data_IF_979230573652
#
_entry.id   IF_979230573652
#
_cell.length_a   1.000
_cell.length_b   1.000
_cell.length_c   1.000
_cell.angle_alpha   90.00
_cell.angle_beta   90.00
_cell.angle_gamma   90.00
#
_symmetry.space_group_name_H-M   'P 1'
#
loop_
_entity.id
_entity.type
_entity.pdbx_description
1 polymer ?
#
# COMPACT_ATOMS: atom_id res chain seq x y z
N UNK A 1 -9.23 -8.15 29.98
CA UNK A 1 -9.04 -7.06 29.09
C UNK A 1 -7.64 -7.14 29.04
N UNK A 2 -7.14 -7.76 28.09
CA UNK A 2 -5.72 -8.08 28.23
C UNK A 2 -4.93 -6.65 27.55
N UNK A 3 -4.16 -6.61 28.61
CA UNK A 3 -2.81 -5.70 28.61
C UNK A 3 -2.08 -5.32 27.19
N UNK A 4 -2.16 -5.43 26.11
CA UNK A 4 -1.65 -5.25 24.86
C UNK A 4 -0.83 -3.65 24.75
N UNK A 5 0.23 -3.80 25.03
CA UNK A 5 1.27 -2.57 24.47
C UNK A 5 2.14 -3.13 23.29
N UNK A 6 1.69 -2.06 22.63
CA UNK A 6 3.02 -2.28 20.89
C UNK A 6 3.84 -2.17 21.25
N UNK A 7 5.15 -2.94 20.42
CA UNK A 7 6.26 -2.97 20.73
C UNK A 7 6.86 -2.96 19.60
N UNK A 8 6.00 -3.07 18.46
CA UNK A 8 6.95 -2.75 16.85
C UNK A 8 6.97 -1.12 16.82
N UNK A 9 7.94 -0.75 16.06
CA UNK A 9 7.81 0.53 15.60
C UNK A 9 6.81 0.90 14.40
N UNK A 10 6.50 2.11 14.22
CA UNK A 10 5.24 2.29 13.65
C UNK A 10 6.48 3.65 12.06
N UNK A 11 5.85 3.74 10.92
CA UNK A 11 6.66 4.42 9.78
C UNK A 11 5.02 5.11 9.46
N UNK A 12 5.33 6.53 9.40
CA UNK A 12 4.37 7.13 9.38
C UNK A 12 4.83 7.74 7.86
N UNK A 13 4.17 8.02 7.05
CA UNK A 13 4.18 8.49 5.37
C UNK A 13 3.81 9.89 5.38
N UNK A 14 3.58 10.82 5.52
CA UNK A 14 2.97 11.99 5.66
C UNK A 14 3.59 13.10 4.09
N UNK A 15 2.59 13.88 3.74
CA UNK A 15 3.23 15.17 2.99
C UNK A 15 1.93 16.33 3.27
N UNK A 16 1.43 17.06 2.49
CA UNK A 16 0.48 18.24 2.60
C UNK A 16 -0.74 17.94 3.15
N UNK A 17 -1.11 17.06 3.74
CA UNK A 17 -2.78 16.85 4.45
C UNK A 17 -3.05 16.59 6.29
N UNK A 18 -2.46 17.66 6.65
CA UNK A 18 -2.65 18.03 7.77
C UNK A 18 -4.03 16.90 8.13
N UNK A 19 -5.20 17.13 7.56
CA UNK A 19 -6.20 16.92 8.53
C UNK A 19 -6.51 15.42 8.78
N UNK A 20 -6.02 14.70 7.66
CA UNK A 20 -6.04 12.82 7.56
C UNK A 20 -4.71 12.59 8.81
N UNK A 21 -3.79 14.10 8.59
CA UNK A 21 -2.51 13.22 8.96
C UNK A 21 -2.55 13.68 10.65
N UNK A 22 -3.54 14.08 10.98
CA UNK A 22 -3.54 14.25 12.61
C UNK A 22 -4.93 13.14 13.19
N UNK A 23 -5.85 12.99 12.03
CA UNK A 23 -6.59 11.65 12.32
C UNK A 23 -5.80 10.18 12.68
N UNK A 24 -4.99 10.18 11.59
CA UNK A 24 -4.07 8.88 11.42
C UNK A 24 -2.76 8.69 12.44
N UNK A 25 -2.27 10.02 13.16
CA UNK A 25 -1.74 10.51 14.21
C UNK A 25 -2.30 9.88 15.32
N UNK A 26 -3.57 10.03 15.41
CA UNK A 26 -4.44 10.04 16.77
C UNK A 26 -4.59 8.38 17.06
N UNK A 27 -4.79 7.71 15.76
CA UNK A 27 -4.92 6.48 16.26
C UNK A 27 -3.41 5.82 16.56
N UNK A 28 -2.29 5.95 16.16
CA UNK A 28 -0.63 6.30 16.35
C UNK A 28 -0.30 6.34 17.51
N UNK A 29 -0.85 7.36 18.15
CA UNK A 29 -1.05 7.84 19.83
C UNK A 29 -1.40 7.48 20.66
N UNK A 30 -2.59 6.85 20.21
CA UNK A 30 -3.16 5.65 21.05
C UNK A 30 -2.95 4.19 21.35
N UNK A 31 -1.73 3.74 20.29
CA UNK A 31 -1.07 2.49 19.80
C UNK A 31 0.23 2.62 20.85
N UNK A 32 0.25 4.18 21.11
CA UNK A 32 1.86 4.72 21.87
C UNK A 32 2.99 3.49 21.30
N UNK A 33 3.33 3.67 20.01
CA UNK A 33 4.94 2.25 19.37
C UNK A 33 6.16 3.04 20.50
N UNK A 34 7.28 2.35 21.06
CA UNK A 34 8.16 2.55 21.55
C UNK A 34 8.84 3.29 20.38
N UNK A 35 8.42 3.58 19.08
CA UNK A 35 9.22 4.17 18.26
C UNK A 35 8.84 4.02 16.80
N UNK A 36 8.92 5.80 16.52
CA UNK A 36 7.99 6.61 15.29
C UNK A 36 8.80 6.71 14.41
N UNK A 37 9.14 6.18 13.14
CA UNK A 37 9.44 6.74 12.07
C UNK A 37 8.66 7.73 11.31
N UNK A 38 8.92 8.99 11.03
CA UNK A 38 8.20 9.73 10.04
C UNK A 38 8.85 10.72 8.64
N UNK A 39 8.51 9.80 7.93
CA UNK A 39 8.96 10.60 6.30
C UNK A 39 7.85 11.13 5.93
N UNK A 40 8.72 12.51 5.76
CA UNK A 40 7.48 13.39 4.94
C UNK A 40 8.37 14.03 3.23
N UNK A 41 7.50 14.13 2.71
CA UNK A 41 7.92 15.25 0.81
C UNK A 41 7.72 16.14 1.68
N UNK A 42 8.31 17.47 0.67
CA UNK A 42 8.46 18.55 0.55
C UNK A 42 7.70 19.29 -0.60
N UNK A 43 7.42 20.42 -0.17
CA UNK A 43 6.40 21.16 -0.63
C UNK A 43 6.41 21.37 -2.51
N UNK A 44 6.17 21.20 -3.08
CA UNK A 44 5.23 21.28 -4.62
C UNK A 44 5.87 22.63 -5.21
N UNK A 45 7.01 22.99 -6.28
CA UNK A 45 7.33 24.31 -6.40
C UNK A 45 6.29 25.29 -6.93
N UNK A 46 5.02 24.33 -7.38
CA UNK A 46 4.46 25.37 -8.36
C UNK A 46 2.78 25.14 -7.42
N UNK A 47 2.73 24.93 -5.94
CA UNK A 47 1.91 24.72 -4.91
C UNK A 47 2.25 25.70 -3.86
N UNK A 48 2.07 27.14 -3.76
CA UNK A 48 2.62 27.97 -2.69
C UNK A 48 1.83 27.39 -1.10
N UNK A 49 0.60 26.68 -1.50
CA UNK A 49 -0.04 26.43 -0.25
C UNK A 49 0.27 25.11 0.22
N UNK A 50 1.02 23.88 -0.29
CA UNK A 50 2.03 23.04 0.17
C UNK A 50 3.16 23.19 1.31
N UNK A 51 3.68 24.95 1.37
CA UNK A 51 4.70 24.84 2.59
C UNK A 51 4.05 25.42 3.15
N UNK A 52 2.80 25.90 3.79
CA UNK A 52 2.41 26.03 5.15
C UNK A 52 1.19 24.53 5.43
N UNK A 53 1.08 23.66 4.30
CA UNK A 53 0.26 22.64 4.77
C UNK A 53 1.58 21.59 5.28
N UNK A 54 2.59 21.42 4.27
CA UNK A 54 3.40 20.93 4.93
C UNK A 54 4.12 20.98 6.12
N UNK A 55 3.92 22.04 6.38
CA UNK A 55 4.76 22.43 7.80
C UNK A 55 3.86 22.20 8.95
N UNK A 56 2.18 22.32 9.07
CA UNK A 56 1.34 22.02 9.34
C UNK A 56 1.13 20.59 9.76
N UNK A 57 1.66 19.26 9.02
CA UNK A 57 1.38 18.20 8.45
C UNK A 57 2.38 17.86 9.60
N UNK A 58 3.60 18.51 9.85
CA UNK A 58 4.63 17.72 10.21
C UNK A 58 4.70 18.35 11.84
N UNK A 59 4.49 19.13 11.75
CA UNK A 59 3.72 20.25 13.15
C UNK A 59 3.35 19.52 14.31
N UNK A 60 2.50 18.27 13.79
CA UNK A 60 1.67 17.46 14.07
C UNK A 60 2.39 15.99 15.03
N UNK A 61 3.39 15.87 14.72
CA UNK A 61 4.20 14.78 15.01
C UNK A 61 4.65 15.69 16.56
N UNK A 62 4.86 16.78 16.36
CA UNK A 62 5.50 17.28 18.10
C UNK A 62 4.09 16.69 19.56
N UNK A 63 3.12 16.65 18.57
CA UNK A 63 2.23 15.55 19.39
C UNK A 63 2.78 14.56 20.61
N UNK A 64 3.94 14.17 20.18
CA UNK A 64 3.84 12.71 20.72
C UNK A 64 4.29 13.00 22.29
N UNK A 65 3.27 12.37 23.25
CA UNK A 65 3.24 12.57 24.52
C UNK A 65 3.72 11.25 25.62
N UNK A 66 3.85 10.14 24.66
CA UNK A 66 4.41 8.63 25.45
C UNK A 66 5.56 8.52 25.47
N UNK A 67 6.18 7.84 26.11
CA UNK A 67 7.39 7.40 25.65
C UNK A 67 7.53 6.51 24.78
N UNK A 68 8.37 7.61 23.69
CA UNK A 68 8.95 7.15 22.20
C UNK A 68 9.88 7.56 21.35
N UNK A 69 10.78 7.09 21.01
CA UNK A 69 12.13 7.66 19.99
C UNK A 69 11.17 7.88 18.71
N UNK A 70 11.32 9.36 18.47
CA UNK A 70 10.55 9.98 17.65
C UNK A 70 11.93 10.04 16.25
N UNK A 71 12.44 9.45 14.87
CA UNK A 71 13.13 9.93 14.14
C UNK A 71 12.50 10.17 13.05
N UNK A 72 13.01 11.30 12.06
CA UNK A 72 12.32 12.24 11.09
C UNK A 72 13.24 11.92 9.63
N UNK A 73 12.88 12.02 8.34
CA UNK A 73 13.58 11.80 7.70
C UNK A 73 12.66 12.87 6.27
N UNK A 74 12.82 14.00 6.68
CA UNK A 74 12.19 15.47 5.91
C UNK A 74 12.45 15.77 5.00
N UNK A 75 12.06 15.98 3.46
CA UNK A 75 12.99 16.26 2.44
C UNK A 75 12.21 17.94 2.60
N UNK A 76 13.26 18.20 1.97
CA UNK A 76 12.90 20.33 1.63
C UNK A 76 12.29 20.09 0.07
N UNK A 77 12.53 19.52 -0.55
CA UNK A 77 11.73 19.24 -1.90
C UNK A 77 10.83 18.07 -2.70
N UNK A 78 10.01 18.77 -3.20
CA UNK A 78 8.85 17.30 -3.73
C UNK A 78 10.05 16.55 -4.48
N UNK A 79 10.02 15.16 -3.85
CA UNK A 79 10.69 14.39 -4.70
C UNK A 79 9.38 13.01 -5.28
N UNK A 80 8.08 13.21 -5.35
CA UNK A 80 7.00 12.52 -5.89
C UNK A 80 6.58 11.69 -5.15
N UNK A 81 5.89 10.82 -5.10
CA UNK A 81 5.33 9.67 -5.01
C UNK A 81 6.05 8.70 -5.03
N UNK A 82 6.26 8.10 -6.18
CA UNK A 82 7.26 7.14 -6.39
C UNK A 82 8.90 7.28 -5.74
N UNK A 83 9.59 8.13 -5.63
CA UNK A 83 11.05 8.72 -5.33
C UNK A 83 10.62 9.06 -3.80
N UNK A 84 9.80 9.50 -3.22
CA UNK A 84 9.59 9.54 -1.97
C UNK A 84 9.65 8.53 -1.14
N UNK A 85 8.15 7.42 -1.28
CA UNK A 85 8.20 6.94 -0.41
C UNK A 85 9.25 5.39 -0.65
N UNK A 86 9.74 5.46 -1.20
CA UNK A 86 10.72 3.99 -1.69
C UNK A 86 12.06 4.88 -1.25
N UNK A 87 12.40 5.79 -0.93
CA UNK A 87 13.66 6.48 -0.27
C UNK A 87 13.64 6.40 0.88
N UNK A 88 11.87 6.85 1.70
CA UNK A 88 11.50 6.81 2.78
C UNK A 88 11.69 5.61 3.28
N UNK A 89 10.64 4.48 2.72
CA UNK A 89 11.06 2.77 2.91
C UNK A 89 12.52 2.54 3.16
N UNK A 90 13.09 2.85 2.55
CA UNK A 90 14.65 2.35 2.04
C UNK A 90 15.36 3.02 3.11
N UNK A 91 15.36 3.92 4.29
CA UNK A 91 15.91 4.74 5.40
C UNK A 91 15.38 4.19 6.19
N UNK A 92 13.71 3.99 6.52
CA UNK A 92 13.12 3.25 7.69
C UNK A 92 13.74 1.91 7.90
N UNK A 93 13.89 0.84 6.28
CA UNK A 93 14.08 -0.11 6.76
C UNK A 93 16.02 -0.58 7.11
N UNK A 94 16.76 0.80 6.50
CA UNK A 94 18.30 0.67 7.45
C UNK A 94 18.03 1.14 9.36
N UNK A 95 17.02 1.05 9.61
CA UNK A 95 16.99 1.58 10.97
C UNK A 95 16.24 0.23 11.61
N UNK A 96 14.96 -0.42 11.35
CA UNK A 96 14.39 -1.21 11.70
C UNK A 96 14.26 -2.68 10.21
N UNK A 97 13.98 -3.91 11.81
CA UNK A 97 14.18 -5.05 10.73
C UNK A 97 12.52 -5.36 10.34
N UNK A 98 11.77 -4.81 11.08
CA UNK A 98 10.29 -5.11 10.79
C UNK A 98 9.27 -3.93 11.62
N UNK A 99 8.65 -3.56 10.56
CA UNK A 99 7.97 -2.19 10.86
C UNK A 99 6.08 -2.60 10.45
N UNK A 100 5.38 -1.39 11.64
CA UNK A 100 3.86 -1.36 10.94
C UNK A 100 4.16 0.03 10.05
N UNK A 101 3.62 -0.11 8.81
CA UNK A 101 3.70 1.48 7.96
C UNK A 101 2.31 2.15 7.49
N UNK A 102 2.04 3.22 7.82
CA UNK A 102 0.66 4.05 7.61
C UNK A 102 0.93 5.02 6.72
N UNK A 103 0.07 5.25 5.84
CA UNK A 103 0.08 6.47 5.09
C UNK A 103 -0.74 7.74 5.88
N UNK A 104 -0.65 8.90 5.51
CA UNK A 104 -1.53 9.95 6.03
C UNK A 104 -2.81 9.89 5.86
N UNK A 105 -3.50 9.31 5.22
CA UNK A 105 -4.54 8.71 4.48
C UNK A 105 -5.18 7.26 5.12
N UNK A 106 -4.51 6.94 5.79
CA UNK A 106 -5.09 5.20 5.80
C UNK A 106 -4.97 4.94 7.39
N UNK A 107 -6.46 5.39 8.00
CA UNK A 107 -7.03 5.33 9.36
C UNK A 107 -7.19 3.77 9.60
N UNK A 108 -6.33 3.45 11.34
CA UNK A 108 -6.34 2.23 10.92
C UNK A 108 -7.35 1.91 11.91
N UNK A 109 -8.08 0.60 12.38
CA UNK A 109 -8.64 -0.02 13.38
C UNK A 109 -7.55 -0.21 14.68
N UNK A 110 -8.47 0.30 15.99
CA UNK A 110 -7.30 -0.15 17.35
C UNK A 110 -6.78 -1.52 17.21
N UNK A 111 -7.40 -2.12 16.65
CA UNK A 111 -6.84 -4.18 16.42
C UNK A 111 -5.88 -3.99 15.34
N UNK A 112 -5.54 -3.13 14.50
CA UNK A 112 -4.68 -3.40 13.35
C UNK A 112 -3.10 -3.57 14.11
N UNK A 113 -2.95 -2.77 15.20
CA UNK A 113 -1.78 -2.86 15.64
C UNK A 113 -1.10 -4.18 16.24
N UNK A 114 -2.30 -4.56 16.76
CA UNK A 114 -1.84 -6.32 17.33
C UNK A 114 -2.25 -7.51 16.72
N UNK A 115 -2.88 -7.06 15.46
CA UNK A 115 -3.19 -8.46 14.53
C UNK A 115 -1.37 -8.08 13.69
N UNK A 116 -0.92 -6.85 13.17
CA UNK A 116 0.79 -6.90 12.85
C UNK A 116 1.63 -7.16 13.59
N UNK A 117 1.34 -7.10 15.05
CA UNK A 117 2.63 -7.43 16.00
C UNK A 117 2.78 -8.87 16.19
N UNK A 118 1.67 -9.65 16.31
CA UNK A 118 0.74 -11.18 16.06
C UNK A 118 1.60 -11.88 15.27
N UNK A 119 1.77 -11.23 13.97
CA UNK A 119 2.18 -11.83 12.98
C UNK A 119 3.31 -11.76 12.28
N UNK A 120 3.65 -10.30 12.44
CA UNK A 120 5.33 -9.83 12.45
C UNK A 120 6.41 -10.82 13.09
N UNK A 121 5.75 -11.20 14.51
CA UNK A 121 6.59 -12.27 15.49
C UNK A 121 6.52 -13.52 14.98
N UNK A 122 5.30 -13.75 14.38
CA UNK A 122 5.04 -15.33 14.04
C UNK A 122 5.93 -15.61 12.76
N UNK A 123 5.59 -14.72 11.78
CA UNK A 123 6.45 -14.81 10.56
C UNK A 123 7.85 -14.38 10.35
N UNK A 124 8.72 -13.98 11.22
CA UNK A 124 9.51 -13.08 11.30
C UNK A 124 10.66 -13.96 10.26
N UNK A 125 10.16 -15.27 10.39
CA UNK A 125 11.69 -16.31 10.13
C UNK A 125 10.98 -16.98 8.54
N UNK A 126 9.70 -16.70 8.27
CA UNK A 126 9.23 -17.50 7.01
C UNK A 126 9.33 -16.83 5.61
N UNK A 127 9.82 -16.74 4.91
CA UNK A 127 10.42 -16.39 4.03
C UNK A 127 9.51 -16.27 2.73
N UNK A 128 8.24 -17.12 2.82
CA UNK A 128 7.48 -16.91 2.09
C UNK A 128 6.10 -16.16 2.27
N UNK A 129 6.26 -15.21 3.49
CA UNK A 129 5.54 -13.88 3.66
C UNK A 129 6.91 -13.08 3.73
N UNK A 130 5.92 -12.10 2.75
CA UNK A 130 6.57 -10.59 2.33
C UNK A 130 5.69 -9.24 3.06
N UNK A 131 4.89 -9.61 3.40
CA UNK A 131 3.88 -8.44 3.94
C UNK A 131 2.50 -8.44 4.82
N UNK A 132 2.22 -8.35 5.55
CA UNK A 132 0.97 -8.32 5.99
C UNK A 132 -0.30 -6.97 5.77
N UNK A 133 -1.23 -7.05 5.49
CA UNK A 133 -1.74 -6.33 4.97
C UNK A 133 -2.78 -5.76 5.85
N UNK A 134 -3.25 -4.27 6.22
CA UNK A 134 -4.42 -3.85 6.56
C UNK A 134 -5.59 -3.77 5.84
N UNK A 135 -5.68 -4.13 4.90
CA UNK A 135 -7.12 -3.81 4.16
C UNK A 135 -7.96 -5.19 3.62
N UNK A 136 -9.16 -5.47 3.63
CA UNK A 136 -9.83 -6.12 2.93
C UNK A 136 -10.62 -5.95 2.02
N UNK A 137 -10.35 -6.06 0.97
CA UNK A 137 -11.40 -5.62 -1.08
C UNK A 137 -12.12 -6.56 -1.22
N UNK A 138 -12.56 -8.23 -0.79
CA UNK A 138 -13.28 -8.72 -1.11
C UNK A 138 -14.73 -8.70 -0.68
N UNK A 139 -15.03 -7.50 -0.48
CA UNK A 139 -16.67 -7.26 0.25
C UNK A 139 -17.75 -8.58 0.52
N UNK A 140 -17.20 -8.91 1.31
CA UNK A 140 -17.56 -10.46 2.18
C UNK A 140 -18.12 -11.48 0.86
N UNK A 141 -17.92 -10.99 -0.22
CA UNK A 141 -18.01 -12.44 -1.18
C UNK A 141 -17.27 -13.60 -1.11
N UNK A 142 -15.88 -13.92 -0.29
CA UNK A 142 -15.54 -15.00 0.59
C UNK A 142 -15.32 -14.56 1.68
N UNK A 143 -16.15 -15.90 2.07
CA UNK A 143 -16.04 -16.42 3.68
C UNK A 143 -15.06 -17.22 3.89
N UNK A 144 -14.23 -16.59 4.90
CA UNK A 144 -12.87 -17.79 5.37
C UNK A 144 -13.06 -17.47 7.15
N UNK A 145 -12.78 -18.39 7.50
CA UNK A 145 -13.32 -18.93 8.80
C UNK A 145 -11.89 -18.49 9.56
N UNK A 146 -10.80 -18.27 9.03
CA UNK A 146 -10.09 -17.95 10.01
C UNK A 146 -9.59 -16.29 9.94
N UNK A 147 -8.94 -15.94 10.59
CA UNK A 147 -8.71 -14.57 11.48
C UNK A 147 -8.33 -13.54 10.21
N UNK A 148 -7.57 -14.80 9.10
CA UNK A 148 -6.67 -14.14 8.26
C UNK A 148 -6.18 -14.95 6.88
N UNK A 149 -5.91 -14.90 5.73
CA UNK A 149 -5.79 -15.82 4.26
C UNK A 149 -4.79 -15.10 4.04
N UNK A 150 -3.89 -16.19 3.25
CA UNK A 150 -2.57 -15.85 1.88
C UNK A 150 -2.90 -15.28 1.20
N UNK A 151 -2.27 -14.52 0.55
CA UNK A 151 -3.18 -13.90 -0.88
C UNK A 151 -1.67 -13.55 -1.84
N UNK A 152 -1.81 -13.89 -3.09
CA UNK A 152 -0.34 -13.26 -4.13
C UNK A 152 -0.39 -12.08 -4.20
N UNK A 153 -1.97 -11.11 -3.91
CA UNK A 153 -1.99 -9.94 -3.56
C UNK A 153 -1.96 -9.22 -2.45
N UNK A 154 -1.32 -8.20 -2.33
CA UNK A 154 -1.52 -7.19 -0.82
C UNK A 154 -1.51 -5.85 -1.11
N UNK A 155 -3.08 -5.12 -0.70
CA UNK A 155 -3.26 -4.17 -0.85
C UNK A 155 -2.53 -3.34 0.04
N UNK A 156 -1.92 -2.11 0.16
CA UNK A 156 -0.72 -1.45 0.81
C UNK A 156 -0.81 -0.40 1.44
N UNK A 157 -2.46 -0.47 1.36
CA UNK A 157 -3.17 1.32 2.96
C UNK A 157 -3.11 0.67 4.42
N UNK A 158 -1.95 0.88 4.65
CA UNK A 158 -1.89 0.27 5.96
C UNK A 158 -1.90 -1.13 5.71
N UNK A 159 -0.13 -1.28 6.32
CA UNK A 159 0.46 -2.80 6.02
C UNK A 159 1.75 -2.79 7.15
N UNK A 160 2.44 -3.92 7.11
CA UNK A 160 3.85 -3.97 8.05
C UNK A 160 4.36 -5.09 7.13
N UNK A 161 5.89 -4.96 7.41
CA UNK A 161 6.89 -6.06 6.82
C UNK A 161 8.19 -6.15 7.01
N UNK A 162 8.81 -6.37 6.88
CA UNK A 162 10.12 -7.17 7.35
C UNK A 162 11.26 -6.40 6.36
N UNK A 163 12.13 -5.71 7.03
CA UNK A 163 13.50 -5.74 6.24
C UNK A 163 14.22 -6.82 5.12
N UNK A 164 14.45 -7.92 5.76
CA UNK A 164 14.40 -9.03 4.66
C UNK A 164 13.36 -9.19 3.43
N UNK A 165 12.58 -8.38 3.64
CA UNK A 165 11.14 -8.87 2.49
C UNK A 165 11.32 -7.48 1.33
N UNK A 166 11.52 -6.31 2.21
CA UNK A 166 11.54 -4.97 1.72
C UNK A 166 12.46 -4.98 0.39
N UNK A 167 14.27 -5.88 0.89
CA UNK A 167 15.34 -5.71 0.31
C UNK A 167 15.67 -6.61 -1.26
N UNK A 168 14.10 -7.06 -1.96
CA UNK A 168 13.57 -6.97 -3.05
C UNK A 168 13.12 -6.24 -3.75
N UNK A 169 12.77 -5.10 -3.18
CA UNK A 169 12.08 -3.68 -3.30
C UNK A 169 13.31 -3.23 -5.10
N UNK A 170 13.03 -3.08 -5.87
CA UNK A 170 13.43 -2.51 -7.59
C UNK A 170 12.45 -1.16 -7.60
N UNK A 171 12.86 0.02 -7.54
CA UNK A 171 12.02 0.85 -7.86
C UNK A 171 11.69 0.78 -9.64
N UNK A 172 13.02 0.00 -10.52
CA UNK A 172 13.42 0.47 -11.59
C UNK A 172 12.98 -1.03 -12.62
N UNK A 173 12.69 -1.88 -11.49
CA UNK A 173 11.90 -3.65 -11.79
C UNK A 173 12.98 -3.69 -13.15
N UNK A 174 14.16 -3.98 -13.12
CA UNK A 174 14.94 -4.07 -13.78
C UNK A 174 15.01 -5.40 -14.95
N UNK A 175 14.39 -6.58 -13.75
CA UNK A 175 14.32 -7.65 -13.96
C UNK A 175 12.36 -7.90 -15.20
N UNK A 176 11.77 -6.53 -15.37
CA UNK A 176 10.50 -7.09 -15.70
C UNK A 176 11.29 -7.34 -17.29
N UNK A 177 12.16 -6.46 -18.11
CA UNK A 177 12.14 -7.25 -19.67
C UNK A 177 12.77 -8.58 -19.68
N UNK A 178 13.27 -9.34 -18.61
CA UNK A 178 13.73 -10.47 -18.75
C UNK A 178 12.33 -11.54 -18.58
N UNK A 179 11.53 -11.07 -17.61
CA UNK A 179 10.33 -11.83 -17.07
C UNK A 179 9.23 -12.20 -18.32
N UNK A 180 9.10 -10.65 -19.11
CA UNK A 180 8.40 -10.37 -20.35
C UNK A 180 8.67 -11.53 -21.25
N UNK A 181 10.17 -11.06 -21.66
CA UNK A 181 10.71 -11.91 -22.91
C UNK A 181 11.08 -13.83 -22.74
N UNK A 182 11.11 -13.72 -21.35
CA UNK A 182 10.28 -15.32 -20.85
C UNK A 182 9.63 -15.63 -20.93
N UNK A 183 8.63 -14.56 -21.07
CA UNK A 183 7.21 -15.09 -20.57
C UNK A 183 7.19 -15.80 -19.01
N UNK A 184 8.03 -15.18 -17.89
CA UNK A 184 7.87 -15.67 -16.70
C UNK A 184 6.43 -15.21 -16.00
N UNK A 185 5.88 -14.29 -16.48
CA UNK A 185 4.81 -13.23 -15.81
C UNK A 185 3.61 -14.62 -15.88
N UNK A 186 3.38 -15.89 -16.54
CA UNK A 186 2.59 -17.22 -16.54
C UNK A 186 2.60 -17.68 -14.98
N UNK A 187 3.72 -17.41 -14.49
CA UNK A 187 4.33 -17.92 -12.98
C UNK A 187 2.92 -17.54 -11.85
N UNK A 188 2.70 -16.51 -12.30
CA UNK A 188 2.30 -15.20 -11.49
C UNK A 188 0.80 -15.03 -11.79
N UNK A 189 0.35 -15.28 -13.05
CA UNK A 189 -1.17 -14.75 -13.74
C UNK A 189 -2.21 -16.40 -13.77
N UNK A 190 -2.78 -15.86 -13.22
CA UNK A 190 -4.06 -17.16 -13.06
C UNK A 190 -4.80 -17.47 -14.51
N UNK A 191 -4.24 -16.21 -15.06
CA UNK A 191 -5.28 -16.52 -16.76
C UNK A 191 -5.19 -15.52 -18.05
N UNK A 192 -5.19 -15.15 -18.64
CA UNK A 192 -5.00 -14.69 -19.64
C UNK A 192 -5.08 -12.98 -19.50
N UNK A 193 -6.41 -12.84 -19.14
CA UNK A 193 -6.88 -11.62 -18.89
C UNK A 193 -5.68 -10.87 -17.74
N UNK A 194 -5.30 -11.73 -16.88
CA UNK A 194 -4.51 -10.98 -15.79
C UNK A 194 -2.97 -10.51 -16.50
N UNK A 195 -2.57 -11.92 -17.18
CA UNK A 195 -1.03 -11.62 -18.18
C UNK A 195 -1.43 -10.39 -18.76
N UNK A 196 -2.33 -10.24 -19.67
CA UNK A 196 -2.86 -8.97 -20.06
C UNK A 196 -2.67 -7.56 -19.37
N UNK A 197 -3.07 -7.68 -18.71
CA UNK A 197 -3.74 -6.46 -17.91
C UNK A 197 -2.23 -6.15 -17.06
N UNK A 198 -0.85 -6.96 -16.67
CA UNK A 198 -0.07 -6.85 -15.81
C UNK A 198 1.21 -6.80 -17.00
N UNK A 199 0.97 -7.27 -18.07
CA UNK A 199 1.64 -6.81 -19.36
C UNK A 199 1.84 -5.34 -19.52
N UNK A 200 0.60 -4.95 -19.77
CA UNK A 200 0.12 -3.27 -20.29
C UNK A 200 0.49 -2.23 -18.24
N UNK A 201 0.60 -3.18 -17.79
CA UNK A 201 0.93 -2.22 -16.82
C UNK A 201 2.48 -2.12 -16.57
N UNK A 202 3.13 -2.98 -16.20
CA UNK A 202 4.62 -2.85 -15.96
C UNK A 202 5.60 -2.07 -17.06
N UNK A 203 4.71 -2.35 -18.54
CA UNK A 203 5.55 -1.87 -19.30
C UNK A 203 5.25 -0.32 -19.23
N UNK A 204 4.24 0.10 -18.80
CA UNK A 204 4.40 1.80 -17.76
C UNK A 204 5.20 1.86 -17.31
N UNK A 205 5.02 1.07 -16.32
CA UNK A 205 5.86 1.13 -14.89
C UNK A 205 7.05 1.39 -15.33
N UNK A 206 7.92 0.17 -16.53
CA UNK A 206 9.36 0.23 -16.85
C UNK A 206 9.91 1.77 -17.67
N UNK A 207 8.70 2.15 -18.25
CA UNK A 207 9.44 3.28 -19.03
C UNK A 207 8.89 4.50 -18.30
N UNK A 208 8.66 4.35 -17.14
CA UNK A 208 8.07 5.19 -16.19
C UNK A 208 6.90 6.57 -16.32
N UNK A 209 6.00 5.74 -17.10
CA UNK A 209 4.91 6.50 -17.27
C UNK A 209 3.83 6.60 -16.18
N UNK A 210 4.29 5.72 -14.88
CA UNK A 210 3.28 5.83 -13.56
C UNK A 210 4.32 6.33 -12.93
N UNK A 211 4.07 7.65 -12.33
CA UNK A 211 4.85 7.71 -10.89
C UNK A 211 3.77 7.14 -9.44
N UNK A 212 4.49 5.68 -9.33
CA UNK A 212 3.75 5.26 -7.97
C UNK A 212 5.08 4.50 -7.40
N UNK A 213 5.54 3.67 -6.45
CA UNK A 213 5.95 2.48 -5.84
C UNK A 213 5.34 1.30 -5.58
N UNK A 214 3.65 1.15 -5.02
CA UNK A 214 3.21 0.04 -5.24
C UNK A 214 3.17 -0.79 -6.12
N UNK A 215 3.30 -0.68 -7.57
CA UNK A 215 3.19 -1.67 -8.38
C UNK A 215 4.95 -2.19 -8.15
N UNK A 216 5.86 -1.57 -8.19
CA UNK A 216 7.30 -2.20 -8.05
C UNK A 216 7.39 -3.42 -6.47
N UNK A 217 6.73 -2.52 -6.00
CA UNK A 217 6.49 -3.55 -4.78
C UNK A 217 5.76 -5.20 -4.74
N UNK A 218 4.70 -5.12 -5.52
CA UNK A 218 3.45 -5.82 -6.33
C UNK A 218 4.69 -6.82 -7.05
N UNK A 219 5.14 -5.96 -7.82
CA UNK A 219 6.26 -7.16 -8.63
C UNK A 219 7.57 -7.67 -7.91
N UNK A 220 8.07 -7.21 -7.05
CA UNK A 220 8.95 -7.76 -6.18
C UNK A 220 8.01 -9.15 -5.73
N UNK A 221 7.36 -8.66 -4.77
CA UNK A 221 6.27 -9.83 -3.93
C UNK A 221 6.31 -11.24 -5.37
N UNK A 222 5.84 -10.68 -7.13
CA UNK A 222 5.68 -11.63 -7.54
C UNK A 222 6.43 -12.70 -7.83
N UNK A 223 8.11 -12.07 -8.30
CA UNK A 223 9.04 -12.30 -8.45
C UNK A 223 9.42 -13.44 -8.05
N UNK A 224 9.58 -13.33 -6.13
CA UNK A 224 9.68 -14.50 -5.28
C UNK A 224 8.66 -15.11 -4.69
N UNK A 225 7.61 -15.22 -5.48
CA UNK A 225 6.73 -15.61 -4.96
C UNK A 225 6.20 -15.46 -3.46
N UNK A 226 6.06 -14.61 -3.34
CA UNK A 226 5.43 -14.25 -2.11
C UNK A 226 4.39 -13.91 -1.49
N UNK A 227 4.30 -14.37 -0.61
CA UNK A 227 2.53 -14.00 0.04
C UNK A 227 2.41 -13.16 0.86
N UNK A 228 1.33 -12.17 0.94
CA UNK A 228 0.81 -11.31 1.71
C UNK A 228 -0.24 -11.80 2.73
N UNK A 229 -0.20 -11.54 4.30
CA UNK A 229 -1.18 -12.05 4.98
C UNK A 229 -2.26 -10.86 4.57
N UNK A 230 -3.48 -11.21 4.40
CA UNK A 230 -4.59 -9.95 4.54
C UNK A 230 -5.92 -10.56 5.66
N UNK A 231 -5.95 -9.55 6.50
CA UNK A 231 -7.06 -9.78 7.43
C UNK A 231 -8.94 -10.21 6.53
N UNK A 232 -9.59 -10.94 7.49
CA UNK A 232 -10.86 -11.24 6.75
C UNK A 232 -11.53 -10.24 7.29
N UNK A 233 -11.38 -9.55 8.06
CA UNK A 233 -12.40 -7.96 8.12
C UNK A 233 -11.18 -6.89 6.92
N UNK A 234 -11.73 -5.80 7.17
CA UNK A 234 -11.11 -4.73 6.83
C UNK A 234 -10.58 -3.70 8.38
N UNK A 235 -9.52 -3.85 8.42
CA UNK A 235 -8.78 -3.10 9.44
C UNK A 235 -8.36 -1.34 8.85
N UNK A 236 -8.75 -1.05 7.83
CA UNK A 236 -8.18 0.07 7.43
C UNK A 236 -9.30 0.87 6.63
N UNK A 237 -9.47 2.00 6.93
CA UNK A 237 -10.20 3.38 6.00
C UNK A 237 -9.27 4.17 5.03
N UNK A 238 -9.47 4.06 3.83
CA UNK A 238 -8.37 5.23 3.16
C UNK A 238 -9.62 6.09 3.24
N UNK A 239 -9.37 7.25 4.15
CA UNK A 239 -9.92 8.73 4.27
C UNK A 239 -9.59 9.85 2.93
N UNK A 240 -8.79 9.15 2.55
CA UNK A 240 -8.13 10.30 1.49
C UNK A 240 -8.64 10.89 0.26
N UNK A 241 -9.57 10.12 0.14
CA UNK A 241 -10.43 10.13 -0.92
C UNK A 241 -11.60 11.40 -0.63
N UNK A 242 -11.00 12.59 -0.45
CA UNK A 242 -12.22 13.81 -0.46
C UNK A 242 -11.31 14.87 -1.19
N UNK A 243 -11.76 15.93 -1.24
CA UNK A 243 -11.44 17.47 -1.85
C UNK A 243 -9.78 17.48 -2.29
N UNK A 244 -9.09 16.80 -1.23
CA UNK A 244 -7.46 17.44 -1.46
C UNK A 244 -6.44 15.99 -1.66
N UNK A 245 -7.36 15.16 -2.52
CA UNK A 245 -6.57 14.42 -3.12
C UNK A 245 -5.51 14.01 -3.94
N UNK A 246 -4.20 13.90 -4.04
CA UNK A 246 -3.63 13.98 -5.05
C UNK A 246 -3.47 13.01 -6.82
N UNK A 247 -3.56 11.97 -6.11
CA UNK A 247 -4.43 11.08 -7.17
C UNK A 247 -5.51 10.64 -7.40
N UNK A 248 -6.75 11.18 -6.02
CA UNK A 248 -7.83 10.82 -6.46
C UNK A 248 -8.45 11.72 -6.75
N UNK A 249 -8.61 13.01 -7.85
CA UNK A 249 -9.70 14.25 -7.37
C UNK A 249 -10.77 13.87 -8.12
N UNK A 250 -11.07 11.75 -8.33
CA UNK A 250 -13.08 11.55 -8.69
C UNK A 250 -13.41 11.16 -7.46
N UNK A 251 -14.59 11.75 -7.20
CA UNK A 251 -15.38 12.03 -5.82
C UNK A 251 -16.09 10.14 -5.42
N UNK A 252 -15.17 8.98 -6.53
CA UNK A 252 -15.73 7.61 -6.51
C UNK A 252 -14.48 6.78 -6.62
N UNK A 253 -13.78 6.38 -5.96
CA UNK A 253 -12.73 5.80 -5.64
C UNK A 253 -13.62 4.56 -4.67
N UNK A 254 -14.14 3.42 -5.05
CA UNK A 254 -15.29 2.80 -4.52
C UNK A 254 -14.74 1.62 -3.37
N UNK A 255 -13.54 1.72 -3.25
CA UNK A 255 -12.44 1.09 -2.40
C UNK A 255 -11.99 2.11 -1.18
N UNK A 256 -12.89 3.46 -1.47
CA UNK A 256 -12.13 4.39 -0.43
C UNK A 256 -13.44 4.48 0.85
N UNK A 257 -12.95 4.71 1.93
CA UNK A 257 -13.94 5.30 3.11
C UNK A 257 -14.60 3.73 3.22
N UNK A 258 -13.98 2.56 3.28
CA UNK A 258 -14.77 1.32 3.66
C UNK A 258 -14.53 1.30 4.95
N UNK A 259 -15.69 0.87 5.80
CA UNK A 259 -15.72 0.98 6.96
C UNK A 259 -14.55 -0.75 7.76
N UNK A 260 -14.35 -0.12 8.90
CA UNK A 260 -13.34 -0.92 9.37
C UNK A 260 -14.60 -2.19 10.53
N UNK A 261 -13.70 -2.77 10.28
CA UNK A 261 -14.55 -4.20 11.86
C UNK A 261 -13.19 -4.36 12.72
N UNK A 262 -13.46 -4.45 13.67
CA UNK A 262 -12.39 -4.95 15.21
C UNK A 262 -12.34 -6.49 14.48
N UNK A 263 -10.57 -7.14 14.42
CA UNK A 263 -10.65 -8.10 15.09
C UNK A 263 -10.91 -8.97 15.65
N UNK A 264 -10.77 -10.32 15.99
CA UNK A 264 -11.25 -10.77 17.24
C UNK A 264 -9.65 -11.86 17.59
N UNK A 265 -9.22 -11.36 19.19
CA UNK A 265 -8.27 -12.15 19.47
C UNK A 265 -8.57 -13.31 20.65
N UNK A 266 -8.00 -14.60 20.71
CA UNK A 266 -6.65 -15.06 19.78
C UNK A 266 -7.03 -15.36 18.44
N UNK A 267 -5.99 -14.63 17.46
CA UNK A 267 -6.35 -15.22 16.05
C UNK A 267 -6.25 -16.46 15.72
N UNK A 268 -7.69 -16.56 15.08
CA UNK A 268 -7.38 -18.35 14.10
C UNK A 268 -6.65 -18.18 12.57
N UNK A 269 -5.55 -19.04 13.22
CA UNK A 269 -4.37 -19.30 12.12
C UNK A 269 -4.86 -20.32 11.24
N UNK A 270 -4.28 -20.09 9.64
CA UNK A 270 -4.98 -21.03 8.63
C UNK A 270 -4.11 -21.95 8.94
N UNK A 271 -4.86 -23.66 8.37
CA UNK A 271 -3.91 -24.46 8.42
C UNK A 271 -2.71 -24.73 7.85
N UNK A 272 -2.49 -24.03 6.78
CA UNK A 272 -1.17 -23.60 6.32
C UNK A 272 -0.93 -22.12 5.25
N UNK A 273 0.38 -22.56 4.84
CA UNK A 273 1.02 -21.13 4.34
C UNK A 273 0.68 -21.36 2.89
N UNK A 274 -0.46 -21.14 2.00
CA UNK A 274 -1.02 -21.09 0.33
C UNK A 274 -1.59 -20.15 0.38
N UNK A 275 -1.50 -19.34 -1.00
CA UNK A 275 -2.32 -18.88 -1.31
C UNK A 275 -4.00 -19.00 -1.85
N UNK A 276 -4.65 -18.34 -1.19
CA UNK A 276 -6.19 -18.37 -1.51
C UNK A 276 -6.66 -18.00 -3.25
N UNK A 277 -6.22 -18.81 -3.85
CA UNK A 277 -6.68 -18.48 -5.24
C UNK A 277 -8.15 -18.03 -5.57
N UNK A 278 -8.94 -18.14 -4.85
CA UNK A 278 -10.32 -17.56 -4.97
C UNK A 278 -10.55 -16.66 -4.52
N UNK A 279 -9.52 -16.78 -3.54
CA UNK A 279 -9.38 -14.61 -2.59
C UNK A 279 -9.02 -14.10 -3.96
N UNK A 280 -7.78 -14.55 -4.62
CA UNK A 280 -7.18 -13.75 -5.66
C UNK A 280 -7.86 -13.52 -6.92
N UNK A 281 -9.15 -14.24 -7.14
CA UNK A 281 -9.66 -14.35 -8.43
C UNK A 281 -10.43 -13.29 -8.12
N UNK A 282 -11.00 -13.27 -7.03
CA UNK A 282 -12.30 -12.22 -6.41
C UNK A 282 -11.38 -10.83 -6.26
N UNK A 283 -10.40 -10.89 -5.90
CA UNK A 283 -9.46 -9.75 -5.64
C UNK A 283 -9.00 -9.04 -7.01
N UNK A 284 -8.60 -9.66 -8.00
CA UNK A 284 -8.32 -9.78 -9.35
C UNK A 284 -9.47 -8.87 -10.59
N UNK A 285 -10.70 -9.29 -10.07
CA UNK A 285 -12.06 -9.46 -10.73
C UNK A 285 -12.61 -7.78 -10.36
N UNK A 286 -12.43 -7.53 -9.14
CA UNK A 286 -13.17 -6.64 -8.46
C UNK A 286 -12.56 -5.05 -8.56
N UNK A 287 -10.63 -5.25 -8.03
CA UNK A 287 -9.52 -4.24 -7.53
C UNK A 287 -9.35 -3.99 -9.19
N UNK A 288 -8.55 -4.70 -9.72
CA UNK A 288 -7.59 -4.81 -10.91
C UNK A 288 -8.08 -5.34 -11.90
N UNK A 289 -9.44 -5.88 -12.21
CA UNK A 289 -9.44 -5.60 -13.60
C UNK A 289 -10.30 -4.10 -14.18
N UNK A 290 -9.36 -4.05 -14.82
CA UNK A 290 -9.61 -3.01 -15.64
C UNK A 290 -10.33 -3.10 -17.09
N UNK A 291 -11.67 -2.85 -17.61
CA UNK A 291 -11.91 -3.04 -18.61
C UNK A 291 -11.55 -2.86 -19.95
N UNK A 292 -10.30 -3.81 -20.67
CA UNK A 292 -9.56 -3.42 -21.66
C UNK A 292 -10.80 -2.67 -23.08
N UNK A 293 -11.84 -3.01 -22.90
CA UNK A 293 -12.63 -2.28 -23.96
C UNK A 293 -13.22 -0.50 -23.25
N UNK A 294 -12.56 -0.70 -22.32
CA UNK A 294 -12.97 1.15 -22.02
C UNK A 294 -10.90 1.77 -22.59
N UNK A 295 -9.96 1.42 -22.38
CA UNK A 295 -9.11 1.88 -22.88
C UNK A 295 -9.42 2.08 -24.70
N UNK A 296 -9.76 0.98 -25.11
CA UNK A 296 -9.45 0.51 -26.88
C UNK A 296 -10.67 1.81 -27.43
N UNK A 297 -11.50 1.43 -26.26
CA UNK A 297 -12.81 2.67 -27.36
C UNK A 297 -12.44 3.82 -26.60
N UNK A 298 -11.17 4.61 -26.12
CA UNK A 298 -10.85 5.60 -25.45
C UNK A 298 -9.95 5.90 -26.66
N UNK A 299 -8.93 5.15 -26.95
CA UNK A 299 -7.73 5.43 -28.21
C UNK A 299 -8.79 5.45 -29.45
N UNK A 300 -9.52 4.61 -29.43
CA UNK A 300 -10.68 4.71 -30.96
C UNK A 300 -11.21 5.38 -31.42
N UNK A 301 -11.43 6.22 -30.27
CA UNK A 301 -12.28 7.54 -30.30
C UNK A 301 -11.05 8.81 -30.47
N UNK A 302 -10.22 8.89 -29.63
CA UNK A 302 -9.33 9.91 -29.94
C UNK A 302 -8.44 10.20 -31.56
N UNK A 303 -8.56 8.74 -31.83
CA UNK A 303 -8.02 8.38 -33.69
C UNK A 303 -9.36 8.70 -34.21
N UNK A 304 -10.35 8.35 -33.99
CA UNK A 304 -11.46 9.61 -35.04
C UNK A 304 -11.30 10.44 -34.75
N UNK A 305 -11.24 11.57 -33.37
CA UNK A 305 -11.41 13.17 -33.71
C UNK A 305 -9.82 13.41 -34.30
N UNK A 306 -8.70 12.50 -33.97
CA UNK A 306 -7.28 13.21 -34.80
C UNK A 306 -7.63 13.03 -37.01
N UNK A 307 -8.54 12.30 -36.79
CA UNK A 307 -8.81 12.11 -38.06
C UNK A 307 -9.66 12.75 -38.73
N UNK A 308 -10.82 13.42 -38.37
CA UNK A 308 -11.31 14.22 -38.79
C UNK A 308 -10.99 15.71 -38.76
N UNK A 309 -10.09 15.89 -37.66
CA UNK A 309 -9.44 17.68 -37.75
C UNK A 309 -8.70 17.42 -38.76
N UNK A 310 -8.42 16.55 -39.93
CA UNK A 310 -7.54 16.80 -41.12
C UNK A 310 -8.14 16.33 -41.99
N UNK A 311 -9.03 16.95 -42.28
CA UNK A 311 -10.49 16.66 -43.11
C UNK A 311 -11.44 18.09 -43.45
N UNK A 312 -10.64 19.24 -43.04
CA UNK A 312 -11.08 20.25 -43.17
C UNK A 312 -10.06 21.24 -43.44
#
# INVERSE_FOLDING_TARGET
>A
MTDFQLTTPVAFLIFNRPDTTARVFEAIRQAKPPKLLVVADGPRPDRADDIEKCKAARAIIEGVDWDCEVLTNYSDVNLGCKSRVSSGLDWVFEIVEEVIILEDDCLPHSTFFRFCEELLKLYRNDSRIMQICGSNFLKGKRKIGDSYYFSKYGPIWGWAAWQRAWKYYDVNINLWKEVKDQQIYYNFCENLEESLTRIDLYDKVSIGEIDTWDYQWAFAKFINSGLSITPNVNLISNIGCGKEGTHVTDQQNPLANLPTSAIEFPLKHPLGVYGDRKADEIYFAHTLKRSILKSNVRKFVSLLKSLSVKLV
#
